data_IF_516282598179
#
_entry.id   IF_516282598179
#
_cell.length_a   1.000
_cell.length_b   1.000
_cell.length_c   1.000
_cell.angle_alpha   90.00
_cell.angle_beta   90.00
_cell.angle_gamma   90.00
#
_symmetry.space_group_name_H-M   'P 1'
#
loop_
_entity.id
_entity.type
_entity.pdbx_description
1 polymer ?
#
# COMPACT_ATOMS: atom_id res chain seq x y z
N UNK A 1 -12.43 -9.34 31.85
CA UNK A 1 -11.22 -8.83 30.66
C UNK A 1 -11.56 -8.49 29.61
N UNK A 2 -11.67 -7.52 29.00
CA UNK A 2 -12.23 -6.92 27.85
C UNK A 2 -10.68 -6.96 26.82
N UNK A 3 -10.32 -7.23 26.26
CA UNK A 3 -9.38 -7.13 24.66
C UNK A 3 -9.56 -6.45 23.86
N UNK A 4 -9.09 -5.57 23.88
CA UNK A 4 -9.10 -4.26 22.72
C UNK A 4 -8.19 -4.22 21.83
N UNK A 5 -8.75 -4.23 20.52
CA UNK A 5 -8.19 -4.13 19.43
C UNK A 5 -7.42 -2.74 19.16
N UNK A 6 -6.38 -2.97 19.16
CA UNK A 6 -6.42 -1.03 18.60
C UNK A 6 -4.96 -1.08 17.35
N UNK A 7 -5.54 -0.50 16.48
CA UNK A 7 -4.25 -0.20 15.03
C UNK A 7 -3.69 1.40 15.29
N UNK A 8 -2.39 1.46 15.68
CA UNK A 8 -1.60 2.64 15.95
C UNK A 8 -1.19 3.55 14.62
N UNK A 9 -1.71 3.07 13.37
CA UNK A 9 -1.60 3.33 12.03
C UNK A 9 -2.91 3.50 11.55
N UNK A 10 -3.10 4.49 10.87
CA UNK A 10 -4.23 4.74 10.23
C UNK A 10 -3.97 5.28 9.03
N UNK A 11 -4.41 4.78 7.70
CA UNK A 11 -4.05 5.57 6.10
C UNK A 11 -2.55 5.93 5.88
N UNK A 12 -1.70 4.67 6.67
CA UNK A 12 -0.14 5.13 6.13
C UNK A 12 0.68 5.89 6.92
N UNK A 13 0.18 6.44 8.05
CA UNK A 13 0.27 7.49 9.42
C UNK A 13 0.18 7.22 10.58
N UNK A 14 0.50 7.60 11.61
CA UNK A 14 0.23 7.58 12.70
C UNK A 14 -0.67 8.37 13.71
N UNK A 15 -1.63 7.40 14.08
CA UNK A 15 -2.78 7.67 14.65
C UNK A 15 -2.81 7.93 16.12
N UNK A 16 -1.88 6.75 16.93
CA UNK A 16 -2.08 6.76 18.09
C UNK A 16 -0.70 6.78 18.11
N UNK A 17 0.25 7.57 19.08
CA UNK A 17 1.61 7.84 18.96
C UNK A 17 2.52 6.84 20.19
N UNK A 18 1.82 6.96 20.96
CA UNK A 18 1.80 5.80 22.22
C UNK A 18 2.15 3.91 21.90
N UNK A 19 0.85 4.09 21.28
CA UNK A 19 0.86 2.95 20.85
C UNK A 19 1.79 2.28 19.97
N UNK A 20 1.92 3.16 18.72
CA UNK A 20 3.18 3.15 17.81
C UNK A 20 4.17 2.82 18.44
N UNK A 21 4.55 3.81 19.04
CA UNK A 21 6.03 3.38 19.65
C UNK A 21 5.63 2.19 20.49
N UNK A 22 5.05 1.94 21.11
CA UNK A 22 5.10 0.42 21.83
C UNK A 22 5.00 -0.71 20.94
N UNK A 23 4.17 -0.75 19.83
CA UNK A 23 4.05 -1.82 18.85
C UNK A 23 5.46 -1.73 18.13
N UNK A 24 6.22 -0.70 17.27
CA UNK A 24 7.97 -0.82 17.16
C UNK A 24 8.79 -1.14 18.35
N UNK A 25 8.18 -0.77 19.28
CA UNK A 25 9.46 -1.35 20.33
C UNK A 25 9.48 -2.84 20.29
N UNK A 26 7.90 -3.41 20.76
CA UNK A 26 8.07 -5.04 20.52
C UNK A 26 8.75 -5.49 18.97
N UNK A 27 8.72 -5.10 18.43
CA UNK A 27 9.36 -5.60 17.19
C UNK A 27 10.76 -5.77 17.03
N UNK A 28 10.99 -4.68 17.73
CA UNK A 28 12.74 -4.27 17.66
C UNK A 28 13.18 -5.47 18.96
N UNK A 29 12.45 -5.65 19.80
CA UNK A 29 13.00 -6.52 21.07
C UNK A 29 12.43 -8.41 20.35
N UNK A 30 11.66 -8.05 19.57
CA UNK A 30 11.50 -9.63 18.57
C UNK A 30 12.48 -10.13 17.76
N UNK A 31 13.03 -8.87 17.23
CA UNK A 31 13.99 -9.78 16.29
C UNK A 31 15.60 -9.27 16.76
N UNK A 32 15.51 -8.70 17.46
CA UNK A 32 16.95 -7.83 18.50
C UNK A 32 17.21 -8.85 19.34
N UNK A 33 16.12 -9.28 20.19
CA UNK A 33 16.22 -9.80 21.68
C UNK A 33 16.91 -8.64 22.78
N UNK A 34 17.40 -9.33 23.61
CA UNK A 34 18.22 -8.34 24.79
C UNK A 34 19.36 -8.06 24.63
N UNK A 35 19.39 -6.96 23.79
CA UNK A 35 20.85 -6.38 23.41
C UNK A 35 21.78 -5.35 24.13
N UNK A 36 22.41 -5.30 24.64
CA UNK A 36 23.18 -3.88 25.15
C UNK A 36 23.53 -2.89 24.09
N UNK A 37 23.21 -3.67 22.65
CA UNK A 37 23.50 -1.95 21.71
C UNK A 37 22.11 -2.30 20.71
N UNK A 38 22.52 -0.66 20.91
CA UNK A 38 20.81 -0.20 20.16
C UNK A 38 21.03 -0.50 18.64
N UNK A 39 19.73 -0.70 18.52
CA UNK A 39 19.63 -0.72 16.55
C UNK A 39 19.69 0.13 16.26
N UNK A 40 20.36 0.03 14.68
CA UNK A 40 20.10 0.81 13.67
C UNK A 40 18.41 0.50 13.08
N UNK A 41 17.44 1.08 12.49
CA UNK A 41 16.58 0.67 11.72
C UNK A 41 15.79 1.82 10.23
N UNK A 42 15.39 1.26 9.56
CA UNK A 42 14.83 2.20 8.21
C UNK A 42 13.51 1.77 8.21
N UNK A 43 12.63 3.09 8.59
CA UNK A 43 11.22 2.69 8.30
C UNK A 43 10.75 3.26 7.09
N UNK A 44 10.21 2.85 6.17
CA UNK A 44 9.05 2.88 4.80
C UNK A 44 7.70 3.94 5.53
N UNK A 45 7.71 4.87 4.41
CA UNK A 45 6.91 6.17 4.21
C UNK A 45 6.00 5.98 3.47
N UNK A 46 4.87 6.49 3.53
CA UNK A 46 3.77 7.02 2.14
C UNK A 46 5.14 8.47 1.59
N UNK A 47 4.69 8.54 0.39
CA UNK A 47 5.49 9.46 -0.09
C UNK A 47 4.62 10.98 -0.12
N UNK A 48 3.65 10.91 0.38
CA UNK A 48 2.64 12.01 0.53
C UNK A 48 2.58 12.49 2.29
N UNK A 49 3.80 12.14 3.50
CA UNK A 49 3.62 12.56 4.49
C UNK A 49 4.60 13.60 4.94
N UNK A 50 3.86 14.74 5.65
CA UNK A 50 4.32 15.95 6.01
C UNK A 50 5.56 16.00 7.04
N UNK A 51 6.35 16.37 6.77
CA UNK A 51 7.49 16.91 7.74
C UNK A 51 7.48 16.60 9.23
N UNK A 52 5.92 17.09 9.33
CA UNK A 52 6.10 16.62 11.06
C UNK A 52 5.51 15.01 11.41
N UNK A 53 4.80 14.36 10.18
CA UNK A 53 4.62 13.49 10.31
C UNK A 53 5.49 12.28 10.27
N UNK A 54 6.48 12.51 9.49
CA UNK A 54 8.08 12.67 9.01
C UNK A 54 9.00 12.05 10.65
N UNK A 55 8.71 13.52 11.03
CA UNK A 55 8.85 13.83 12.58
C UNK A 55 8.55 12.73 13.65
N UNK A 56 7.25 12.70 13.60
CA UNK A 56 6.97 11.82 14.31
C UNK A 56 7.29 10.23 14.33
N UNK A 57 7.23 9.55 13.57
CA UNK A 57 7.74 8.16 12.86
C UNK A 57 9.41 8.06 13.27
N UNK A 58 9.93 9.17 13.08
CA UNK A 58 11.58 8.96 13.81
C UNK A 58 11.47 9.28 15.24
N UNK A 59 10.80 10.25 15.81
CA UNK A 59 10.76 10.11 17.07
C UNK A 59 10.04 8.72 18.17
N UNK A 60 8.88 8.08 17.78
CA UNK A 60 8.34 7.17 17.89
C UNK A 60 9.59 6.06 17.81
N UNK A 61 10.24 6.11 16.67
CA UNK A 61 11.81 4.97 16.64
C UNK A 61 12.52 4.94 17.57
N UNK A 62 12.87 6.43 17.93
CA UNK A 62 14.25 6.71 18.59
C UNK A 62 13.93 6.11 20.65
N UNK A 63 12.17 6.55 20.20
CA UNK A 63 11.87 6.28 21.79
C UNK A 63 11.81 4.67 21.74
N UNK A 64 11.24 3.87 20.61
CA UNK A 64 11.07 2.56 20.94
C UNK A 64 12.69 1.88 21.59
N UNK A 65 13.42 3.12 21.40
CA UNK A 65 14.92 2.39 21.61
C UNK A 65 15.90 1.95 20.37
N UNK A 66 15.68 2.33 19.55
CA UNK A 66 16.78 2.35 18.33
C UNK A 66 18.02 3.56 18.28
N UNK A 67 18.94 3.59 17.70
CA UNK A 67 20.52 4.14 17.66
C UNK A 67 20.00 5.34 16.66
N UNK A 68 19.27 4.76 15.49
CA UNK A 68 19.29 5.54 14.31
C UNK A 68 18.23 5.27 13.72
N UNK A 69 17.43 6.12 12.96
CA UNK A 69 16.31 6.16 12.42
C UNK A 69 16.05 6.17 10.84
N UNK A 70 16.39 5.99 9.82
CA UNK A 70 16.54 6.20 8.93
C UNK A 70 14.80 6.20 8.05
N UNK A 71 14.46 7.03 7.13
CA UNK A 71 12.79 6.84 6.66
C UNK A 71 13.64 6.44 4.63
N UNK A 72 12.60 6.07 4.06
CA UNK A 72 12.82 5.76 2.69
C UNK A 72 11.31 5.69 2.18
N UNK A 73 11.05 6.59 0.96
CA UNK A 73 9.68 6.42 0.30
C UNK A 73 9.29 4.89 -0.12
N UNK A 74 7.84 4.59 -0.24
CA UNK A 74 7.37 3.36 -0.05
C UNK A 74 7.13 2.94 -1.85
N UNK A 75 6.94 4.21 -2.55
CA UNK A 75 7.61 3.89 -3.85
C UNK A 75 8.48 3.36 -4.23
N UNK A 76 9.66 4.10 -3.92
CA UNK A 76 11.13 3.88 -4.12
C UNK A 76 11.62 2.43 -3.32
N UNK A 77 11.02 2.20 -2.21
CA UNK A 77 10.99 0.45 -1.87
C UNK A 77 10.82 -0.44 -2.81
N UNK A 78 9.31 0.18 -3.03
CA UNK A 78 8.70 -1.02 -3.72
C UNK A 78 9.44 -1.48 -5.59
N UNK A 79 9.85 -0.35 -5.49
CA UNK A 79 10.62 -1.00 -6.80
C UNK A 79 12.50 -1.49 -6.78
N UNK A 80 12.35 -1.27 -5.78
CA UNK A 80 14.26 -1.69 -4.96
C UNK A 80 14.06 -3.13 -4.34
N UNK A 81 12.60 -3.59 -4.47
CA UNK A 81 12.14 -4.77 -4.12
C UNK A 81 11.91 -5.87 -5.16
N UNK A 82 10.99 -4.79 -5.81
CA UNK A 82 10.87 -5.72 -7.44
C UNK A 82 11.90 -5.83 -7.87
N UNK A 83 13.12 -5.85 -7.58
CA UNK A 83 14.54 -5.44 -8.93
C UNK A 83 14.54 -4.91 -9.75
N UNK A 84 13.91 -3.50 -9.47
CA UNK A 84 13.99 -2.99 -10.42
C UNK A 84 15.57 -1.65 -10.23
N UNK A 85 16.39 -1.19 -11.36
CA UNK A 85 17.60 -0.23 -11.28
C UNK A 85 16.66 0.98 -11.46
N UNK A 86 16.61 1.75 -10.45
CA UNK A 86 16.39 3.49 -10.31
C UNK A 86 17.57 4.05 -10.64
N UNK A 87 19.02 3.76 -10.23
CA UNK A 87 19.77 4.64 -10.23
C UNK A 87 20.06 5.09 -12.37
N UNK A 88 18.91 4.32 -13.16
CA UNK A 88 19.21 4.59 -14.19
C UNK A 88 18.75 6.10 -14.65
N UNK A 89 19.12 7.23 -15.72
CA UNK A 89 18.60 7.92 -16.06
C UNK A 89 17.51 7.37 -17.45
N UNK A 90 16.45 6.68 -16.56
CA UNK A 90 14.89 6.07 -16.72
C UNK A 90 13.77 6.48 -16.09
N UNK A 91 12.63 6.46 -16.41
CA UNK A 91 11.19 5.94 -15.70
C UNK A 91 10.81 5.13 -15.85
N UNK A 92 10.68 5.13 -14.59
CA UNK A 92 9.96 3.97 -13.93
C UNK A 92 8.78 4.11 -13.27
N UNK A 93 7.71 3.57 -13.59
CA UNK A 93 6.21 3.89 -13.12
C UNK A 93 6.16 2.81 -12.02
N UNK A 94 5.53 3.09 -10.91
CA UNK A 94 5.01 2.15 -9.80
C UNK A 94 3.50 2.60 -9.58
N UNK A 95 2.59 1.36 -8.89
CA UNK A 95 1.57 1.80 -8.57
C UNK A 95 1.14 0.75 -7.39
N UNK A 96 1.87 0.83 -6.22
CA UNK A 96 1.44 -0.02 -4.95
C UNK A 96 0.35 0.32 -3.94
N UNK A 97 -0.47 -0.53 -3.63
CA UNK A 97 -2.00 -0.68 -3.36
C UNK A 97 -1.83 -1.39 -2.60
N UNK A 98 -1.87 -0.82 -1.22
CA UNK A 98 -1.59 -1.46 0.37
C UNK A 98 -3.17 -1.70 0.93
N UNK A 99 -2.82 -1.04 2.20
CA UNK A 99 -4.39 -1.66 3.31
C UNK A 99 -4.78 -0.39 2.72
N UNK A 100 -3.79 0.73 3.36
CA UNK A 100 -4.36 2.21 3.83
C UNK A 100 -4.23 3.23 2.58
N UNK A 101 -3.36 3.05 2.02
CA UNK A 101 -2.95 4.10 0.88
C UNK A 101 -2.78 3.26 -0.71
N UNK A 102 -2.69 3.95 -1.73
CA UNK A 102 -2.46 4.19 -3.09
C UNK A 102 -1.52 4.71 -3.31
N UNK A 103 -0.01 4.39 -3.83
CA UNK A 103 1.22 5.13 -4.03
C UNK A 103 1.18 5.21 -5.25
N UNK A 104 1.38 6.33 -6.26
CA UNK A 104 1.66 6.40 -7.58
C UNK A 104 2.87 7.23 -7.66
N UNK A 105 4.08 6.62 -8.38
CA UNK A 105 5.27 7.70 -8.61
C UNK A 105 5.98 6.90 -9.60
N UNK A 106 6.73 7.61 -9.96
CA UNK A 106 7.47 7.63 -11.21
C UNK A 106 9.18 8.56 -10.88
N UNK A 107 9.68 7.14 -10.76
CA UNK A 107 11.18 6.95 -10.04
C UNK A 107 11.91 6.65 -11.51
N UNK A 108 13.22 8.36 -11.36
CA UNK A 108 14.33 8.11 -12.33
C UNK A 108 16.03 8.67 -11.54
N UNK A 109 17.20 8.11 -11.79
CA UNK A 109 17.75 8.70 -11.12
C UNK A 109 18.10 8.42 -9.49
N UNK A 110 17.52 7.28 -9.10
CA UNK A 110 17.12 7.29 -7.95
C UNK A 110 16.42 8.50 -6.55
N UNK A 111 15.57 9.18 -7.60
CA UNK A 111 14.85 10.43 -6.66
C UNK A 111 13.56 9.95 -7.17
N UNK A 112 12.34 10.52 -6.64
CA UNK A 112 10.89 10.86 -7.42
C UNK A 112 10.85 11.68 -8.23
N UNK A 113 10.05 11.18 -9.34
CA UNK A 113 10.02 12.73 -10.30
C UNK A 113 8.40 13.35 -10.05
N UNK A 114 7.64 12.58 -10.29
CA UNK A 114 6.22 12.86 -9.86
C UNK A 114 5.28 11.83 -8.81
N UNK A 115 4.79 11.80 -7.95
CA UNK A 115 3.65 10.74 -7.05
C UNK A 115 2.40 11.35 -6.70
N UNK A 116 1.90 11.04 -6.79
CA UNK A 116 0.28 11.21 -6.17
C UNK A 116 0.26 10.27 -5.36
N UNK A 117 -0.21 10.16 -3.91
CA UNK A 117 -0.95 8.75 -3.12
C UNK A 117 -2.76 9.75 -3.08
N UNK A 118 -3.49 8.66 -2.85
CA UNK A 118 -4.65 9.28 -2.34
C UNK A 118 -4.97 7.70 -1.01
N UNK A 119 -5.96 8.25 -0.35
CA UNK A 119 -6.55 7.14 0.73
C UNK A 119 -7.91 6.33 0.36
N UNK A 120 -7.26 5.67 -0.91
CA UNK A 120 -8.29 4.69 -1.28
C UNK A 120 -7.35 3.50 -1.24
N UNK A 121 -7.72 2.65 -0.66
CA UNK A 121 -6.92 1.20 -1.15
C UNK A 121 -7.61 -0.16 -0.36
N UNK A 122 -6.83 -1.05 -0.17
CA UNK A 122 -7.58 -2.37 0.52
C UNK A 122 -8.91 -2.55 1.51
N UNK A 123 -8.62 -1.17 2.90
CA UNK A 123 -9.54 -1.17 3.61
C UNK A 123 -10.42 -0.33 3.47
N UNK A 124 -10.36 0.64 2.18
CA UNK A 124 -11.83 1.37 1.81
C UNK A 124 -12.36 0.17 0.91
N UNK A 125 -12.25 -0.73 0.20
CA UNK A 125 -12.94 -1.69 -0.46
C UNK A 125 -13.67 -2.33 0.28
N UNK A 126 -13.05 -3.05 1.45
CA UNK A 126 -13.55 -3.56 2.59
C UNK A 126 -14.68 -2.83 2.70
N UNK A 127 -14.76 -1.80 3.10
CA UNK A 127 -15.44 -0.91 3.95
C UNK A 127 -16.65 -0.29 2.90
N UNK A 128 -16.58 -0.30 1.23
CA UNK A 128 -17.45 -0.31 0.36
C UNK A 128 -18.48 -1.41 0.23
N UNK A 129 -17.82 -2.86 0.41
CA UNK A 129 -18.48 -4.34 0.35
C UNK A 129 -19.26 -4.46 1.57
N UNK A 130 -18.65 -4.21 2.43
CA UNK A 130 -19.42 -3.58 3.76
C UNK A 130 -21.19 -2.83 3.88
N UNK A 131 -20.92 -1.39 3.58
CA UNK A 131 -21.90 -0.50 3.15
C UNK A 131 -22.64 -1.32 2.16
N UNK A 132 -22.33 -1.83 0.52
CA UNK A 132 -22.95 -2.28 -0.13
C UNK A 132 -24.13 -3.79 0.25
N UNK A 133 -23.68 -4.46 1.23
CA UNK A 133 -24.16 -5.99 1.60
C UNK A 133 -25.01 -5.22 2.51
N UNK A 134 -25.25 -4.43 3.69
CA UNK A 134 -25.48 -3.57 4.73
C UNK A 134 -27.00 -2.94 3.64
N UNK A 135 -26.56 -1.86 2.58
CA UNK A 135 -27.57 -1.39 2.18
C UNK A 135 -28.43 -2.09 1.34
N UNK A 136 -28.21 -3.10 0.36
CA UNK A 136 -29.04 -4.44 -0.51
C UNK A 136 -29.81 -5.33 0.22
N UNK A 137 -28.99 -6.18 0.99
CA UNK A 137 -29.52 -7.21 2.13
C UNK A 137 -29.83 -6.72 3.29
N UNK A 138 -29.48 -5.49 3.56
CA UNK A 138 -29.41 -5.39 5.34
C UNK A 138 -29.25 -6.40 6.03
N UNK A 139 -28.19 -6.82 5.66
CA UNK A 139 -26.68 -8.12 6.03
C UNK A 139 -25.92 -7.24 6.50
N UNK A 140 -25.46 -7.31 8.21
CA UNK A 140 -24.55 -6.39 8.79
C UNK A 140 -23.52 -7.90 8.72
N UNK A 141 -21.92 -7.54 7.71
CA UNK A 141 -21.16 -8.09 7.88
C UNK A 141 -19.79 -8.03 8.70
N UNK A 142 -18.67 -8.68 9.11
CA UNK A 142 -17.55 -7.79 9.79
C UNK A 142 -16.47 -7.91 8.68
N UNK A 143 -15.54 -6.78 9.42
CA UNK A 143 -14.25 -6.64 7.97
C UNK A 143 -14.05 -7.76 7.33
N UNK A 144 -13.60 -8.93 8.04
CA UNK A 144 -12.95 -10.31 7.09
C UNK A 144 -13.75 -10.83 6.74
N UNK A 145 -14.93 -10.82 6.32
CA UNK A 145 -15.88 -11.08 5.91
C UNK A 145 -15.55 -10.44 3.95
N UNK A 146 -15.90 -9.22 4.53
CA UNK A 146 -15.66 -8.54 3.46
C UNK A 146 -14.44 -8.34 2.79
N UNK A 147 -13.15 -8.88 3.66
CA UNK A 147 -11.64 -8.61 2.96
C UNK A 147 -11.76 -9.83 2.32
N UNK A 148 -12.49 -11.45 2.58
CA UNK A 148 -12.33 -12.55 2.18
C UNK A 148 -13.24 -12.67 0.77
N UNK A 149 -14.56 -11.78 0.92
CA UNK A 149 -15.29 -11.43 -0.58
C UNK A 149 -14.36 -10.73 -1.32
N UNK A 150 -14.10 -9.89 -1.08
CA UNK A 150 -12.69 -8.89 -1.72
C UNK A 150 -11.51 -10.00 -2.37
N UNK A 151 -11.03 -10.34 -1.51
CA UNK A 151 -10.23 -11.66 -2.29
C UNK A 151 -10.51 -12.54 -2.98
N UNK A 152 -11.57 -13.25 -2.92
CA UNK A 152 -12.35 -14.40 -3.78
C UNK A 152 -12.92 -14.39 -4.71
N UNK A 153 -13.88 -12.96 -4.59
CA UNK A 153 -14.97 -12.77 -5.84
C UNK A 153 -14.56 -11.38 -6.42
N UNK A 154 -13.07 -10.96 -6.33
CA UNK A 154 -13.57 -9.40 -6.88
C UNK A 154 -12.55 -9.68 -8.59
N UNK A 155 -13.31 -9.03 -9.66
CA UNK A 155 -13.17 -9.26 -10.84
C UNK A 155 -13.40 -8.16 -11.52
N UNK A 156 -12.34 -6.73 -11.76
CA UNK A 156 -12.76 -5.96 -12.09
C UNK A 156 -12.43 -5.65 -13.56
N UNK A 157 -12.69 -6.57 -14.41
CA UNK A 157 -12.12 -6.54 -15.84
C UNK A 157 -13.31 -6.84 -16.74
N UNK A 158 -13.94 -8.12 -16.59
CA UNK A 158 -14.74 -8.81 -16.70
C UNK A 158 -15.88 -9.58 -15.78
N UNK A 159 -16.45 -8.39 -14.87
CA UNK A 159 -17.18 -9.54 -13.50
C UNK A 159 -18.57 -10.48 -14.49
N UNK A 160 -18.89 -11.56 -13.86
CA UNK A 160 -19.82 -12.43 -13.81
C UNK A 160 -20.85 -12.38 -12.76
N UNK A 161 -22.21 -12.57 -13.00
CA UNK A 161 -23.39 -13.24 -12.06
C UNK A 161 -23.24 -14.58 -11.62
N UNK A 162 -22.68 -15.74 -12.57
CA UNK A 162 -22.44 -17.03 -11.92
C UNK A 162 -21.67 -17.48 -11.35
N UNK A 163 -20.69 -16.59 -10.65
CA UNK A 163 -19.58 -16.60 -9.98
C UNK A 163 -20.21 -16.24 -8.82
N UNK A 164 -20.32 -16.65 -7.77
CA UNK A 164 -21.08 -16.16 -6.24
C UNK A 164 -20.12 -16.93 -5.51
N UNK A 165 -20.45 -16.14 -4.02
CA UNK A 165 -19.78 -16.93 -2.95
C UNK A 165 -20.79 -16.82 -1.93
N UNK A 166 -21.02 -17.62 -0.51
CA UNK A 166 -22.01 -17.19 0.81
C UNK A 166 -21.19 -16.23 1.50
N UNK A 167 -21.54 -15.17 1.83
CA UNK A 167 -21.39 -14.39 2.89
C UNK A 167 -22.29 -14.67 3.73
N UNK A 168 -22.00 -14.69 5.49
CA UNK A 168 -22.49 -14.93 6.46
C UNK A 168 -22.38 -13.51 7.27
N UNK A 169 -23.77 -12.75 8.58
CA UNK A 169 -23.88 -12.11 8.85
C UNK A 169 -24.97 -11.85 9.61
N UNK A 170 -25.22 -10.95 10.29
CA UNK A 170 -26.36 -9.83 11.12
C UNK A 170 -27.34 -9.48 10.40
N UNK A 171 -29.01 -10.04 10.04
CA UNK A 171 -29.50 -9.43 9.19
C UNK A 171 -30.26 -7.74 10.43
N UNK A 172 -30.96 -7.29 9.96
CA UNK A 172 -30.72 -6.08 10.71
C UNK A 172 -32.53 -5.50 11.02
N UNK A 173 -32.79 -6.25 10.11
CA UNK A 173 -34.00 -6.35 10.17
C UNK A 173 -34.83 -7.51 11.69
N UNK A 174 -34.23 -8.47 11.35
CA UNK A 174 -34.57 -9.62 12.57
C UNK A 174 -33.82 -9.77 13.51
N UNK A 175 -32.50 -9.30 13.80
CA UNK A 175 -31.38 -9.69 14.75
C UNK A 175 -30.55 -10.73 14.25
N UNK A 176 -31.13 -11.48 13.50
CA UNK A 176 -30.50 -13.45 13.58
C UNK A 176 -29.42 -13.25 12.85
N UNK A 177 -28.70 -14.26 12.77
CA UNK A 177 -27.49 -14.99 11.83
C UNK A 177 -28.72 -14.93 10.66
N UNK A 178 -28.13 -15.05 9.30
CA UNK A 178 -28.18 -14.97 7.89
C UNK A 178 -27.57 -15.10 7.13
N UNK A 179 -27.51 -15.97 6.00
CA UNK A 179 -26.38 -16.26 5.01
C UNK A 179 -26.90 -15.84 3.72
N UNK A 180 -26.32 -14.97 2.73
CA UNK A 180 -26.40 -14.61 0.92
C UNK A 180 -25.64 -15.07 0.58
N UNK A 181 -25.99 -15.38 -0.41
CA UNK A 181 -25.17 -15.46 -1.68
C UNK A 181 -24.95 -14.06 -2.79
N UNK A 182 -23.97 -13.62 -3.03
CA UNK A 182 -23.09 -12.48 -3.62
C UNK A 182 -22.07 -12.97 -5.12
N UNK A 183 -22.32 -11.85 -5.97
CA UNK A 183 -21.89 -12.27 -7.49
C UNK A 183 -20.46 -11.43 -7.48
N UNK A 184 -19.79 -12.01 -8.78
CA UNK A 184 -18.76 -11.02 -9.19
C UNK A 184 -18.84 -9.57 -9.41
N UNK A 185 -20.64 -9.64 -10.00
CA UNK A 185 -20.75 -8.51 -10.77
C UNK A 185 -21.21 -7.39 -9.78
N UNK A 186 -21.80 -8.11 -8.44
CA UNK A 186 -22.24 -7.17 -7.11
C UNK A 186 -20.87 -6.96 -6.17
N UNK A 187 -19.74 -7.13 -6.40
CA UNK A 187 -18.39 -6.73 -5.33
C UNK A 187 -17.79 -5.77 -6.57
N UNK A 188 -18.21 -6.31 -8.17
CA UNK A 188 -17.73 -4.97 -8.71
C UNK A 188 -18.35 -3.60 -8.51
N UNK A 189 -19.50 -3.66 -8.65
CA UNK A 189 -20.90 -2.48 -8.21
C UNK A 189 -20.16 -2.00 -6.90
N UNK A 190 -19.92 -3.10 -5.36
CA UNK A 190 -19.81 -2.33 -4.32
C UNK A 190 -18.14 -1.60 -4.72
N UNK A 191 -17.26 -1.64 -5.20
CA UNK A 191 -16.30 -1.34 -5.23
C UNK A 191 -15.73 -0.41 -6.53
N UNK A 192 -16.29 -0.08 -7.69
CA UNK A 192 -16.11 0.60 -8.98
C UNK A 192 -15.69 2.23 -8.77
N UNK A 193 -16.82 2.21 -7.62
CA UNK A 193 -16.08 4.16 -7.24
C UNK A 193 -14.93 4.18 -7.06
N UNK A 194 -13.98 3.70 -5.95
CA UNK A 194 -13.26 3.32 -5.53
C UNK A 194 -12.01 3.15 -6.44
N UNK A 195 -12.31 2.36 -7.13
CA UNK A 195 -11.14 1.55 -8.19
C UNK A 195 -10.92 3.01 -9.35
N UNK A 196 -12.28 3.54 -9.80
CA UNK A 196 -11.92 4.79 -10.54
C UNK A 196 -11.07 6.04 -9.97
N UNK A 197 -11.10 6.40 -8.78
CA UNK A 197 -10.02 7.05 -7.83
C UNK A 197 -8.95 6.63 -7.94
N UNK A 198 -8.72 5.00 -8.00
CA UNK A 198 -7.32 4.41 -8.16
C UNK A 198 -6.46 4.83 -9.97
N UNK A 199 -7.56 4.63 -10.44
CA UNK A 199 -7.07 4.95 -12.01
C UNK A 199 -7.07 5.96 -12.31
N UNK A 200 -7.73 7.45 -11.55
CA UNK A 200 -7.50 8.38 -11.87
C UNK A 200 -6.19 9.11 -11.21
N UNK A 201 -5.72 8.59 -10.13
CA UNK A 201 -4.77 8.85 -9.32
C UNK A 201 -2.89 8.37 -10.64
N UNK A 202 -3.44 7.23 -11.24
CA UNK A 202 -2.84 6.78 -11.89
C UNK A 202 -2.41 7.97 -13.31
N UNK A 203 -3.59 7.95 -13.61
CA UNK A 203 -3.87 9.27 -14.90
C UNK A 203 -3.03 10.18 -14.46
N UNK A 204 -3.22 11.23 -13.77
CA UNK A 204 -2.80 12.24 -12.70
C UNK A 204 -1.35 12.02 -13.22
N UNK A 205 -0.62 10.90 -12.34
CA UNK A 205 0.96 10.86 -12.46
C UNK A 205 1.35 10.81 -13.74
N UNK A 206 0.42 10.49 -14.27
CA UNK A 206 1.13 10.11 -16.60
C UNK A 206 1.50 11.77 -16.88
N UNK A 207 0.06 12.21 -16.67
CA UNK A 207 -0.16 13.87 -16.86
C UNK A 207 0.91 14.92 -16.51
N UNK A 208 0.97 14.77 -15.55
CA UNK A 208 2.42 15.92 -14.53
C UNK A 208 3.79 15.22 -15.23
N UNK A 209 3.95 14.03 -15.84
CA UNK A 209 5.25 13.35 -16.43
C UNK A 209 5.35 14.28 -16.97
N UNK A 210 7.17 14.68 -16.99
CA UNK A 210 7.41 15.03 -18.12
C UNK A 210 7.61 13.84 -19.61
N UNK A 211 7.39 14.39 -20.38
CA UNK A 211 7.06 13.20 -22.06
C UNK A 211 8.27 12.47 -22.13
N UNK A 212 9.53 12.73 -21.79
CA UNK A 212 10.42 12.01 -22.36
C UNK A 212 10.28 10.88 -20.96
N UNK A 213 10.22 10.79 -19.81
CA UNK A 213 9.88 9.54 -19.08
C UNK A 213 8.53 9.21 -19.68
N UNK A 214 7.52 9.74 -20.10
CA UNK A 214 6.48 8.62 -20.27
C UNK A 214 6.78 8.05 -21.41
N UNK A 215 7.76 8.22 -22.44
CA UNK A 215 8.31 7.24 -23.35
C UNK A 215 9.00 6.24 -22.49
N UNK A 216 9.45 6.59 -21.36
CA UNK A 216 10.43 5.40 -20.47
C UNK A 216 9.00 4.42 -20.53
N UNK A 217 7.96 4.95 -20.01
CA UNK A 217 6.91 4.10 -19.29
C UNK A 217 6.20 3.19 -20.43
N UNK A 218 6.30 3.62 -21.65
CA UNK A 218 5.60 3.26 -22.59
C UNK A 218 6.06 1.99 -23.03
N UNK A 219 7.62 1.94 -22.79
CA UNK A 219 8.52 0.82 -23.08
C UNK A 219 8.34 -0.32 -21.85
N UNK A 220 8.94 0.57 -20.76
CA UNK A 220 9.15 -0.40 -19.34
C UNK A 220 7.86 -1.09 -18.75
N UNK A 221 6.64 -0.41 -19.20
CA UNK A 221 5.35 -0.77 -18.67
C UNK A 221 5.67 0.20 -17.23
N UNK A 222 4.08 -0.63 -16.32
CA UNK A 222 3.92 0.11 -15.19
C UNK A 222 4.16 -1.09 -14.10
N UNK A 223 5.05 -1.31 -13.11
CA UNK A 223 4.95 -2.32 -12.33
C UNK A 223 3.47 -1.51 -10.85
N UNK A 224 2.96 -2.93 -10.78
CA UNK A 224 2.42 -3.03 -9.66
C UNK A 224 2.54 -3.62 -8.54
N UNK A 225 2.56 -3.35 -6.97
CA UNK A 225 2.71 -3.64 -6.50
C UNK A 225 1.88 -3.31 -5.24
N UNK A 226 1.80 -4.72 -3.89
CA UNK A 226 0.71 -4.22 -2.67
C UNK A 226 0.13 -5.30 -3.00
N UNK A 227 -0.55 -5.23 -1.84
CA UNK A 227 -1.62 -6.27 -1.84
C UNK A 227 -3.03 -6.28 -2.98
N UNK A 228 -3.36 -4.88 -3.47
CA UNK A 228 -4.61 -4.36 -3.97
C UNK A 228 -4.43 -4.78 -5.52
N UNK A 229 -2.56 -4.49 -5.57
CA UNK A 229 -2.30 -5.13 -7.54
C UNK A 229 -2.30 -6.64 -7.43
N UNK A 230 -3.10 -7.42 -6.53
CA UNK A 230 -3.39 -9.14 -6.57
C UNK A 230 -4.81 -9.13 -7.36
N UNK A 231 -5.79 -7.86 -6.61
CA UNK A 231 -7.18 -7.82 -7.18
C UNK A 231 -7.56 -8.69 -8.52
N UNK A 232 -8.41 -9.50 -8.76
CA UNK A 232 -8.44 -10.04 -10.11
C UNK A 232 -9.48 -8.54 -10.70
N UNK A 233 -8.49 -9.14 -12.22
CA UNK A 233 -8.92 -8.14 -13.33
C UNK A 233 -8.18 -6.53 -13.09
N UNK A 234 -8.34 -6.29 -11.78
CA UNK A 234 -7.20 -5.09 -11.87
C UNK A 234 -6.14 -4.45 -12.67
N UNK A 235 -4.88 -5.24 -13.46
CA UNK A 235 -3.96 -5.17 -13.85
C UNK A 235 -4.33 -5.12 -15.23
N UNK A 236 -5.55 -6.11 -15.93
CA UNK A 236 -6.00 -5.93 -17.38
C UNK A 236 -6.79 -4.99 -17.44
N UNK A 237 -7.63 -4.23 -16.28
CA UNK A 237 -8.25 -2.79 -16.09
C UNK A 237 -7.40 -1.82 -16.63
N UNK A 238 -6.50 -1.65 -15.71
CA UNK A 238 -5.59 -0.60 -16.16
C UNK A 238 -4.59 -0.45 -17.53
N UNK A 239 -4.51 -1.78 -17.86
CA UNK A 239 -3.84 -2.03 -19.01
C UNK A 239 -4.84 -1.43 -20.10
N UNK A 240 -5.31 -1.88 -20.02
CA UNK A 240 -7.10 -1.36 -20.83
C UNK A 240 -7.18 0.42 -20.95
N UNK A 241 -6.76 0.70 -19.67
CA UNK A 241 -7.38 2.12 -19.88
C UNK A 241 -6.21 2.79 -20.24
N UNK A 242 -5.15 2.69 -19.75
CA UNK A 242 -3.83 3.47 -19.61
C UNK A 242 -3.55 3.30 -21.31
N UNK A 243 -3.38 2.34 -22.06
CA UNK A 243 -2.68 1.44 -23.48
C UNK A 243 -1.72 1.12 -23.05
N UNK A 244 -0.96 0.89 -21.62
CA UNK A 244 0.33 0.74 -21.38
C UNK A 244 0.55 -0.46 -20.64
N UNK A 245 1.41 -1.53 -20.81
CA UNK A 245 1.55 -2.85 -20.56
C UNK A 245 1.89 -2.53 -18.70
N UNK A 246 1.20 -3.42 -18.11
CA UNK A 246 1.08 -3.53 -16.81
C UNK A 246 1.96 -4.80 -16.13
N UNK A 247 2.40 -4.54 -14.77
CA UNK A 247 3.03 -6.09 -14.67
C UNK A 247 2.69 -6.02 -13.16
N UNK A 248 2.41 -7.21 -12.41
CA UNK A 248 2.76 -7.08 -11.52
C UNK A 248 3.86 -7.67 -10.46
N UNK A 249 4.74 -7.22 -9.58
CA UNK A 249 5.31 -7.81 -9.20
C UNK A 249 5.42 -9.28 -8.51
N UNK A 250 6.74 -10.02 -8.56
CA UNK A 250 6.30 -11.66 -8.31
C UNK A 250 6.06 -11.85 -6.66
N UNK A 251 6.28 -10.82 -5.87
CA UNK A 251 5.85 -10.65 -4.52
C UNK A 251 5.29 -9.34 -4.13
N UNK A 252 3.95 -9.07 -4.67
CA UNK A 252 3.65 -7.71 -4.45
C UNK A 252 3.71 -7.50 -3.23
N UNK A 253 2.85 -8.04 -2.20
CA UNK A 253 2.96 -7.67 -0.94
C UNK A 253 3.43 -7.57 -0.27
N UNK A 254 5.43 -8.29 -0.51
CA UNK A 254 6.35 -8.05 0.25
C UNK A 254 7.31 -6.96 -0.19
N UNK A 255 6.81 -6.37 -1.82
CA UNK A 255 8.13 -5.45 -2.39
C UNK A 255 8.77 -4.37 -1.50
N UNK A 256 7.77 -4.06 -0.95
CA UNK A 256 8.06 -2.83 -0.23
C UNK A 256 9.13 -3.22 1.05
N UNK A 257 8.77 -4.16 1.69
CA UNK A 257 9.25 -4.54 3.21
C UNK A 257 10.92 -5.30 2.51
N UNK A 258 10.80 -5.81 1.85
CA UNK A 258 12.07 -6.42 0.52
C UNK A 258 13.21 -5.39 -0.07
N UNK A 259 12.61 -4.64 -0.77
CA UNK A 259 13.26 -3.08 -0.94
C UNK A 259 13.31 -1.91 0.29
N UNK A 260 13.42 -2.17 1.38
CA UNK A 260 13.72 -1.44 2.88
C UNK A 260 14.82 -2.31 3.50
N UNK A 261 14.69 -3.21 3.04
CA UNK A 261 15.98 -4.54 3.51
C UNK A 261 16.95 -4.53 2.94
N UNK A 262 16.67 -4.06 0.98
CA UNK A 262 18.24 -3.85 0.47
C UNK A 262 18.24 -2.56 0.81
N UNK A 263 17.95 -1.65 0.20
CA UNK A 263 18.21 -0.26 1.18
C UNK A 263 19.10 -0.14 2.12
N UNK A 264 18.51 -0.77 3.31
CA UNK A 264 19.35 -1.10 4.41
C UNK A 264 20.56 -1.23 4.25
N UNK A 265 20.41 -2.31 3.37
CA UNK A 265 22.15 -2.90 3.21
C UNK A 265 23.30 -2.17 3.07
N UNK A 266 23.02 -1.23 2.01
CA UNK A 266 23.44 -0.17 0.78
C UNK A 266 23.83 0.93 1.84
N UNK A 267 22.87 1.54 3.09
CA UNK A 267 22.81 2.63 3.75
C UNK A 267 24.00 3.75 3.82
N UNK A 268 25.10 3.07 3.85
CA UNK A 268 26.21 3.32 4.12
C UNK A 268 27.09 4.29 2.99
N UNK A 269 26.92 3.35 2.01
CA UNK A 269 26.88 3.96 0.80
C UNK A 269 26.40 4.55 0.02
N UNK A 270 25.03 4.80 0.45
CA UNK A 270 23.86 5.99 -0.10
C UNK A 270 24.07 7.18 1.00
N UNK A 271 24.83 7.11 2.14
CA UNK A 271 25.60 8.38 3.16
C UNK A 271 26.21 9.01 2.49
N UNK A 272 27.67 8.29 1.51
CA UNK A 272 28.47 8.50 1.10
C UNK A 272 28.60 9.42 0.42
N UNK A 273 27.54 9.94 -0.41
CA UNK A 273 26.96 10.54 -1.74
C UNK A 273 27.12 10.82 -3.05
N UNK A 274 27.03 9.49 -3.39
CA UNK A 274 27.20 8.76 -4.62
C UNK A 274 25.87 7.86 -5.03
N UNK A 275 24.70 8.05 -4.24
CA UNK A 275 23.57 7.69 -4.77
C UNK A 275 22.59 8.70 -4.27
N UNK A 276 22.13 9.42 -4.85
CA UNK A 276 20.43 10.38 -4.36
C UNK A 276 19.44 9.40 -4.62
N UNK A 277 19.31 8.08 -3.02
CA UNK A 277 17.88 7.67 -3.22
C UNK A 277 17.61 8.45 -1.52
N UNK A 278 15.81 8.80 -1.72
CA UNK A 278 15.35 9.72 -1.01
C UNK A 278 15.28 8.90 0.29
N UNK A 279 16.59 8.77 1.36
CA UNK A 279 16.78 8.72 2.56
C UNK A 279 17.25 9.42 3.18
N UNK A 280 15.89 9.87 4.07
CA UNK A 280 16.03 11.06 5.51
C UNK A 280 16.44 10.40 6.32
N UNK A 281 17.73 10.87 6.47
CA UNK A 281 18.53 10.83 8.00
C UNK A 281 17.87 11.81 8.96
N UNK A 282 17.28 11.34 9.47
CA UNK A 282 17.46 12.96 11.06
C UNK A 282 18.31 12.76 12.28
N UNK A 283 19.04 14.07 12.89
CA UNK A 283 20.06 13.70 13.31
C UNK A 283 19.04 14.18 14.71
N UNK A 284 18.91 13.39 15.94
CA UNK A 284 18.45 14.03 17.08
C UNK A 284 19.51 14.86 17.87
#
# INVERSE_FOLDING_TARGET
>A
DYITVVRPLSNGVISDDRMAQYMIREFILRVTGKRLLKPRIIICVPSFITDVEKRAVVEAAMSAGSRKAYLIDEPIAALIGAGVNIGKARGNMIVDIGGGTTDVAIVSMNGIVTSHSIKVAGNTLDQAIIRYVQTKYKLLIGEHMAERAKIQLTNLFDPREDVTMYIKGRNLVSGMPEQIEISETEIFEAVEDDISDIIEAIKTVLEETPPELVGDIYENGVLMAGGGAMLGGLRKLVEHTLKVRCVVAKDAMNCVAKGTAIAFRNIDNLLDGFENIAIYQYQA
#
